data_IF_587632319380
#
_entry.id   IF_587632319380
#
_cell.length_a   1.000
_cell.length_b   1.000
_cell.length_c   1.000
_cell.angle_alpha   90.00
_cell.angle_beta   90.00
_cell.angle_gamma   90.00
#
_symmetry.space_group_name_H-M   'P 1'
#
loop_
_entity.id
_entity.type
_entity.pdbx_description
1 polymer ?
#
# COMPACT_ATOMS: atom_id res chain seq x y z
N UNK A 1 24.40 5.64 -18.83
CA UNK A 1 25.27 4.30 -17.68
C UNK A 1 24.12 3.94 -16.83
N UNK A 2 24.55 2.70 -16.09
CA UNK A 2 24.12 2.44 -14.85
C UNK A 2 24.13 3.59 -13.76
N UNK A 3 23.61 3.67 -12.84
CA UNK A 3 24.11 4.45 -11.56
C UNK A 3 23.36 3.72 -10.33
N UNK A 4 24.21 3.99 -9.12
CA UNK A 4 23.92 3.21 -7.69
C UNK A 4 23.12 4.71 -6.75
N UNK A 5 21.65 4.23 -6.69
CA UNK A 5 21.22 5.04 -5.52
C UNK A 5 20.87 4.88 -4.24
N UNK A 6 21.62 5.81 -3.58
CA UNK A 6 21.30 5.70 -2.09
C UNK A 6 19.98 6.21 -1.27
N UNK A 7 19.02 5.15 -1.04
CA UNK A 7 18.06 5.38 -0.01
C UNK A 7 18.39 6.11 1.00
N UNK A 8 18.22 7.35 1.30
CA UNK A 8 18.26 8.38 2.40
C UNK A 8 17.86 7.65 3.70
N UNK A 9 16.83 7.24 3.99
CA UNK A 9 16.30 6.77 4.92
C UNK A 9 16.74 5.36 5.60
N UNK A 10 16.73 3.99 4.71
CA UNK A 10 16.96 2.77 4.82
C UNK A 10 18.60 2.72 4.81
N UNK A 11 19.31 3.90 3.71
CA UNK A 11 20.59 3.33 3.45
C UNK A 11 20.81 2.36 2.41
N UNK A 12 20.04 1.82 1.78
CA UNK A 12 19.98 0.86 1.20
C UNK A 12 19.98 1.66 -0.33
N UNK A 13 21.10 0.51 -0.98
CA UNK A 13 21.52 0.88 -2.50
C UNK A 13 20.82 -0.24 -3.18
N UNK A 14 20.11 1.19 -4.28
CA UNK A 14 19.44 0.11 -5.87
C UNK A 14 20.55 1.02 -7.21
N UNK A 15 20.28 -0.13 -7.89
CA UNK A 15 21.00 0.12 -9.12
C UNK A 15 19.79 0.28 -9.96
N UNK A 16 20.01 1.37 -10.27
CA UNK A 16 19.04 2.06 -11.84
C UNK A 16 20.18 1.71 -12.94
N UNK A 17 19.23 0.93 -14.03
CA UNK A 17 19.77 0.30 -15.10
C UNK A 17 19.17 0.46 -16.27
N UNK A 18 18.65 1.58 -16.46
CA UNK A 18 17.92 2.30 -17.45
C UNK A 18 18.17 1.20 -19.40
N UNK A 19 19.50 0.55 -19.27
CA UNK A 19 19.47 0.12 -20.73
C UNK A 19 18.50 -1.20 -20.84
N UNK A 20 18.07 -1.60 -19.83
CA UNK A 20 16.86 -2.88 -19.90
C UNK A 20 15.62 -3.23 -20.30
N UNK A 21 14.84 -1.69 -19.39
CA UNK A 21 13.43 -1.87 -19.73
C UNK A 21 13.28 -0.37 -19.69
N UNK A 22 12.93 0.48 -20.33
CA UNK A 22 12.40 2.02 -20.28
C UNK A 22 11.03 2.63 -20.11
N UNK A 23 10.19 1.81 -20.98
CA UNK A 23 8.78 2.36 -21.30
C UNK A 23 7.99 1.57 -20.55
N UNK A 24 6.79 2.09 -20.54
CA UNK A 24 5.66 1.36 -19.73
C UNK A 24 5.49 -0.13 -20.67
N UNK A 25 5.92 -0.12 -22.05
CA UNK A 25 5.57 -1.47 -23.10
C UNK A 25 6.51 -2.31 -23.23
N UNK A 26 7.68 -2.21 -22.56
CA UNK A 26 8.49 -3.04 -22.16
C UNK A 26 8.04 -4.43 -20.75
N UNK A 27 6.93 -3.59 -20.15
CA UNK A 27 6.78 -4.96 -19.13
C UNK A 27 5.32 -5.56 -19.21
N UNK A 28 4.65 -5.19 -20.42
CA UNK A 28 3.33 -5.73 -20.36
C UNK A 28 2.88 -7.63 -21.16
N UNK A 29 3.34 -8.13 -19.54
CA UNK A 29 3.37 -9.55 -19.55
C UNK A 29 2.23 -9.90 -18.74
N UNK A 30 1.54 -9.23 -17.76
CA UNK A 30 0.86 -9.85 -16.58
C UNK A 30 -0.08 -9.49 -16.36
N UNK A 31 -0.91 -8.98 -17.47
CA UNK A 31 -2.35 -7.67 -17.23
C UNK A 31 -2.75 -9.13 -16.07
N UNK A 32 -3.87 -7.70 -14.82
CA UNK A 32 -4.94 -8.43 -14.41
C UNK A 32 -6.00 -8.46 -14.89
N UNK A 33 -6.23 -9.87 -14.67
CA UNK A 33 -7.84 -9.77 -15.55
C UNK A 33 -8.85 -10.11 -14.32
N UNK A 34 -9.43 -9.43 -14.38
CA UNK A 34 -11.13 -9.63 -13.29
C UNK A 34 -11.90 -10.91 -13.85
N UNK A 35 -11.96 -11.96 -13.92
CA UNK A 35 -12.84 -12.57 -14.68
C UNK A 35 -14.13 -12.97 -14.02
N UNK A 36 -14.71 -12.32 -13.81
CA UNK A 36 -15.71 -12.82 -12.68
C UNK A 36 -16.69 -13.77 -12.95
N UNK A 37 -16.05 -14.93 -13.07
CA UNK A 37 -17.29 -16.12 -13.49
C UNK A 37 -16.41 -17.29 -12.13
N UNK A 38 -17.25 -17.73 -11.16
CA UNK A 38 -16.69 -18.70 -10.27
C UNK A 38 -17.29 -18.51 -8.79
N UNK A 39 -17.26 -19.24 -8.54
CA UNK A 39 -17.69 -18.92 -6.65
C UNK A 39 -16.42 -17.98 -5.97
N UNK A 40 -16.95 -17.38 -5.15
CA UNK A 40 -16.23 -16.24 -4.38
C UNK A 40 -16.37 -16.13 -3.62
N UNK A 41 -16.15 -16.55 -2.09
CA UNK A 41 -16.35 -16.39 -0.98
C UNK A 41 -16.48 -14.70 -0.25
N UNK A 42 -16.22 -14.17 -0.95
CA UNK A 42 -16.30 -12.65 -0.62
C UNK A 42 -17.48 -11.63 -1.09
N UNK A 43 -18.36 -12.44 -2.38
CA UNK A 43 -19.35 -11.77 -3.28
C UNK A 43 -20.22 -12.00 -2.28
N UNK A 44 -21.43 -10.58 -2.45
CA UNK A 44 -22.54 -10.92 -1.65
C UNK A 44 -23.49 -11.98 -1.56
N UNK A 45 -23.81 -12.65 -0.58
CA UNK A 45 -24.85 -13.61 -0.51
C UNK A 45 -23.98 -14.56 0.00
N UNK A 46 -22.18 -14.70 -0.09
CA UNK A 46 -21.32 -15.47 0.79
C UNK A 46 -20.57 -15.87 1.76
N UNK A 47 -21.70 -14.62 2.83
CA UNK A 47 -21.35 -14.12 4.03
C UNK A 47 -20.48 -15.58 5.21
N UNK A 48 -21.76 -16.96 4.76
CA UNK A 48 -21.19 -17.92 5.49
C UNK A 48 -19.94 -18.85 5.10
N UNK A 49 -19.49 -18.43 4.27
CA UNK A 49 -18.17 -18.92 3.56
C UNK A 49 -16.94 -18.84 4.08
N UNK A 50 -17.17 -17.27 4.90
CA UNK A 50 -16.23 -16.53 5.35
C UNK A 50 -15.94 -16.76 7.05
N UNK A 51 -14.88 -16.37 8.17
CA UNK A 51 -15.28 -16.55 9.52
C UNK A 51 -16.53 -15.59 9.50
N UNK A 52 -17.05 -15.25 11.02
CA UNK A 52 -17.65 -14.25 11.44
C UNK A 52 -17.05 -13.26 11.49
N UNK A 53 -18.12 -12.16 11.12
CA UNK A 53 -17.12 -10.82 11.04
C UNK A 53 -16.85 -10.23 11.95
N UNK A 54 -15.53 -9.06 12.03
CA UNK A 54 -15.25 -8.27 13.31
C UNK A 54 -15.98 -6.99 13.00
N UNK A 55 -15.97 -6.14 11.80
CA UNK A 55 -16.62 -5.26 11.81
C UNK A 55 -17.42 -5.26 10.34
N UNK A 56 -18.27 -4.57 10.16
CA UNK A 56 -18.89 -4.11 8.93
C UNK A 56 -19.43 -2.69 8.44
N UNK A 57 -19.99 -2.04 7.84
CA UNK A 57 -20.30 -1.19 7.58
C UNK A 57 -21.18 -1.48 6.73
N UNK A 58 -22.85 -0.85 7.55
CA UNK A 58 -24.28 -0.94 6.68
C UNK A 58 -24.81 -0.14 7.09
N UNK A 59 -26.11 0.57 5.99
CA UNK A 59 -26.42 1.66 6.21
C UNK A 59 -28.14 1.31 6.17
N UNK A 60 -28.16 0.23 5.98
CA UNK A 60 -29.76 -0.36 6.60
C UNK A 60 -30.02 -1.78 7.48
N UNK A 61 -29.43 -1.04 8.57
CA UNK A 61 -29.69 -2.42 9.77
C UNK A 61 -29.94 -3.44 9.76
N UNK A 62 -29.48 -4.30 8.65
CA UNK A 62 -29.22 -5.64 8.65
C UNK A 62 -28.55 -6.06 9.25
N UNK A 63 -28.35 -7.62 9.44
CA UNK A 63 -28.12 -8.62 10.96
C UNK A 63 -26.47 -8.74 10.48
N UNK A 64 -25.66 -8.77 11.57
CA UNK A 64 -24.53 -9.26 11.66
C UNK A 64 -24.46 -10.99 10.84
N UNK A 65 -23.22 -10.94 9.76
CA UNK A 65 -22.68 -12.10 8.98
C UNK A 65 -23.96 -12.27 7.89
N UNK A 66 -24.60 -11.41 7.63
CA UNK A 66 -25.91 -11.31 6.46
C UNK A 66 -25.58 -10.13 5.55
N UNK A 67 -26.28 -10.62 4.22
CA UNK A 67 -26.13 -9.15 3.51
C UNK A 67 -26.49 -8.16 3.78
N UNK A 68 -26.07 -6.92 3.05
CA UNK A 68 -26.39 -5.54 3.75
C UNK A 68 -25.24 -4.49 3.87
N UNK A 69 -24.17 -5.27 3.43
CA UNK A 69 -22.84 -4.71 3.98
C UNK A 69 -22.16 -4.02 2.92
N UNK A 70 -21.52 -2.92 3.00
CA UNK A 70 -20.56 -2.41 1.51
C UNK A 70 -19.35 -2.74 2.02
N UNK A 71 -18.73 -2.54 2.96
CA UNK A 71 -17.28 -3.01 3.79
C UNK A 71 -17.44 -4.09 4.72
N UNK A 72 -16.64 -4.81 4.55
CA UNK A 72 -16.80 -5.97 5.86
C UNK A 72 -15.30 -6.61 6.00
N UNK A 73 -15.02 -6.87 7.18
CA UNK A 73 -13.95 -7.39 7.95
C UNK A 73 -13.94 -8.45 8.46
N UNK A 74 -13.00 -9.27 8.01
CA UNK A 74 -13.28 -11.10 8.46
C UNK A 74 -11.57 -11.62 9.18
N UNK A 75 -11.45 -12.06 9.92
CA UNK A 75 -10.43 -13.19 10.40
C UNK A 75 -9.90 -14.17 9.26
N UNK A 76 -8.99 -13.72 9.06
CA UNK A 76 -8.38 -14.70 7.69
C UNK A 76 -8.46 -16.07 8.01
N UNK A 77 -8.88 -16.96 7.11
CA UNK A 77 -9.54 -18.03 7.14
C UNK A 77 -8.15 -19.14 7.80
N UNK A 78 -6.97 -18.61 7.07
CA UNK A 78 -5.95 -19.22 7.42
C UNK A 78 -4.85 -18.21 7.70
N UNK A 79 -4.84 -18.13 9.05
CA UNK A 79 -4.44 -17.31 9.80
C UNK A 79 -2.92 -17.26 9.88
N UNK A 80 -2.14 -16.61 9.39
CA UNK A 80 -0.35 -16.99 10.18
C UNK A 80 -0.11 -16.74 11.69
N UNK A 81 -0.90 -16.23 12.17
CA UNK A 81 -0.74 -15.75 13.63
C UNK A 81 -2.03 -15.88 14.26
N UNK A 82 -2.21 -16.56 15.75
CA UNK A 82 -3.70 -16.86 16.51
C UNK A 82 -3.45 -15.52 17.28
N UNK A 83 -5.15 -15.33 17.47
CA UNK A 83 -5.19 -14.27 18.38
C UNK A 83 -5.43 -14.70 20.43
N UNK A 84 -5.34 -15.67 19.88
CA UNK A 84 -5.90 -16.11 21.34
C UNK A 84 -3.91 -17.15 21.98
N UNK A 85 -3.90 -16.72 23.43
CA UNK A 85 -2.96 -17.25 24.15
C UNK A 85 -1.97 -16.54 24.59
N UNK A 86 -0.85 -17.34 25.14
CA UNK A 86 0.17 -16.27 25.65
C UNK A 86 1.36 -15.89 24.38
N UNK A 87 2.23 -15.34 24.85
CA UNK A 87 3.65 -15.27 23.93
C UNK A 87 3.69 -16.14 24.16
N UNK A 88 4.67 -16.87 25.23
CA UNK A 88 5.44 -17.85 26.09
C UNK A 88 6.91 -17.66 25.37
N UNK A 89 7.23 -16.54 25.60
CA UNK A 89 9.00 -16.85 25.08
C UNK A 89 9.48 -17.39 25.95
N UNK A 90 10.75 -17.94 24.90
CA UNK A 90 11.41 -18.93 25.68
C UNK A 90 12.77 -18.70 24.72
N UNK A 91 13.64 -19.17 25.40
CA UNK A 91 15.24 -19.54 25.50
C UNK A 91 15.70 -20.83 24.33
N UNK A 92 16.50 -21.13 23.85
CA UNK A 92 17.26 -22.53 23.68
C UNK A 92 18.25 -22.33 23.30
N UNK A 93 19.66 -22.42 24.42
CA UNK A 93 20.60 -21.63 23.83
C UNK A 93 20.72 -20.50 23.64
N UNK A 94 21.29 -20.21 22.05
CA UNK A 94 21.31 -18.66 21.26
C UNK A 94 20.00 -18.46 20.40
N UNK A 95 18.91 -19.42 20.84
CA UNK A 95 17.69 -19.22 19.84
C UNK A 95 16.77 -18.75 20.76
N UNK A 96 15.96 -17.84 19.97
CA UNK A 96 14.53 -17.13 20.84
C UNK A 96 13.51 -17.74 19.90
N UNK A 97 12.41 -17.92 20.61
CA UNK A 97 11.20 -18.33 20.32
C UNK A 97 10.09 -17.93 21.45
N UNK A 98 8.88 -17.96 20.01
CA UNK A 98 8.11 -17.79 21.11
C UNK A 98 6.64 -18.08 20.54
N UNK A 99 5.69 -18.04 20.79
CA UNK A 99 4.09 -18.71 20.60
C UNK A 99 3.78 -17.40 19.13
N UNK A 100 3.31 -18.09 18.27
CA UNK A 100 2.82 -16.97 17.04
C UNK A 100 1.53 -16.23 17.06
N UNK A 101 1.58 -15.37 18.43
CA UNK A 101 0.44 -14.35 18.49
C UNK A 101 0.41 -13.16 17.88
N UNK A 102 -0.87 -12.82 17.31
CA UNK A 102 -1.06 -11.89 16.15
C UNK A 102 -2.76 -11.89 15.73
N UNK A 103 -2.97 -10.81 15.10
CA UNK A 103 -4.28 -10.92 14.58
C UNK A 103 -3.73 -10.75 12.89
N UNK A 104 -4.22 -11.95 11.93
CA UNK A 104 -4.38 -11.28 10.43
C UNK A 104 -6.22 -11.55 10.27
N UNK A 105 -5.94 -10.23 9.86
CA UNK A 105 -7.75 -10.15 9.17
C UNK A 105 -7.78 -9.84 7.86
N UNK A 106 -9.09 -9.74 6.99
CA UNK A 106 -9.07 -9.72 5.65
C UNK A 106 -10.29 -8.30 5.82
N UNK A 107 -9.77 -7.46 5.10
CA UNK A 107 -10.89 -6.21 5.20
C UNK A 107 -11.44 -6.43 3.12
N UNK A 108 -12.64 -6.89 3.35
CA UNK A 108 -13.74 -6.94 2.03
C UNK A 108 -13.92 -5.45 2.01
N UNK A 109 -12.94 -4.99 0.37
CA UNK A 109 -13.23 -3.31 -0.20
C UNK A 109 -15.03 -2.93 -0.11
N UNK A 110 -15.45 -3.86 -0.76
CA UNK A 110 -16.94 -3.75 -1.63
C UNK A 110 -17.54 -4.94 -1.46
N UNK A 111 -18.87 -5.41 -1.42
CA UNK A 111 -19.77 -6.75 -1.79
C UNK A 111 -19.55 -6.86 -3.50
N UNK A 112 -19.05 -6.27 -4.22
CA UNK A 112 -18.95 -6.22 -5.86
C UNK A 112 -17.59 -6.92 -6.91
N UNK A 113 -17.97 -8.05 -7.39
CA UNK A 113 -16.61 -8.14 -7.62
C UNK A 113 -15.96 -7.76 -8.67
N UNK A 114 -17.17 -6.96 -9.20
CA UNK A 114 -15.96 -6.51 -10.74
C UNK A 114 -15.14 -4.88 -9.98
N UNK A 115 -15.82 -4.50 -9.15
CA UNK A 115 -15.06 -3.18 -8.57
C UNK A 115 -13.85 -3.41 -8.06
N UNK A 116 -12.51 -2.73 -8.00
CA UNK A 116 -11.62 -2.51 -7.34
C UNK A 116 -11.17 -0.62 -6.90
N UNK A 117 -10.19 -0.68 -5.68
CA UNK A 117 -9.80 0.62 -5.53
C UNK A 117 -10.28 1.82 -6.28
N UNK A 118 -9.84 1.52 -7.94
CA UNK A 118 -9.18 2.20 -9.04
C UNK A 118 -11.02 2.90 -9.74
N UNK A 119 -11.81 2.12 -9.31
CA UNK A 119 -13.09 1.70 -9.93
C UNK A 119 -14.34 2.51 -9.41
N UNK A 120 -14.16 1.72 -7.75
CA UNK A 120 -15.08 2.23 -6.89
C UNK A 120 -15.49 3.41 -6.50
N UNK A 121 -16.66 4.05 -6.57
CA UNK A 121 -17.23 4.92 -5.80
C UNK A 121 -15.91 5.95 -4.89
N UNK A 122 -15.39 6.95 -4.76
CA UNK A 122 -14.29 7.24 -4.01
C UNK A 122 -15.14 7.39 -2.47
N UNK A 123 -16.00 7.69 -2.18
CA UNK A 123 -16.79 7.77 -1.02
C UNK A 123 -15.81 6.07 0.05
N UNK A 124 -16.59 5.18 -1.14
CA UNK A 124 -16.36 3.55 -0.91
C UNK A 124 -14.65 3.52 -0.56
N UNK A 125 -13.74 4.11 -1.19
CA UNK A 125 -12.34 4.16 -1.01
C UNK A 125 -12.13 5.16 0.73
N UNK A 126 -12.70 6.08 1.02
CA UNK A 126 -12.57 6.64 2.04
C UNK A 126 -13.32 5.67 3.11
N UNK A 127 -14.33 4.98 3.14
CA UNK A 127 -14.59 4.00 3.89
C UNK A 127 -13.73 2.79 4.45
N UNK A 128 -13.03 2.70 3.45
CA UNK A 128 -11.69 1.29 3.86
C UNK A 128 -10.55 2.07 4.26
N UNK A 129 -10.14 3.47 4.46
CA UNK A 129 -9.22 4.41 4.84
C UNK A 129 -9.94 3.96 6.44
N UNK A 130 -11.36 4.43 6.34
CA UNK A 130 -11.72 4.54 7.97
C UNK A 130 -11.47 3.36 8.64
N UNK A 131 -11.82 2.20 7.77
CA UNK A 131 -12.19 0.74 8.18
C UNK A 131 -10.65 0.19 8.69
N UNK A 132 -9.19 0.76 7.98
CA UNK A 132 -7.75 0.50 7.93
C UNK A 132 -7.84 1.07 9.92
N UNK A 133 -8.30 2.37 9.86
CA UNK A 133 -8.05 3.21 10.59
C UNK A 133 -8.31 2.57 11.94
N UNK A 134 -9.60 2.51 12.20
CA UNK A 134 -10.52 2.28 12.90
C UNK A 134 -10.04 0.47 13.92
N UNK A 135 -9.21 -0.41 12.22
CA UNK A 135 -8.91 -1.59 13.33
C UNK A 135 -7.47 -1.44 13.91
N UNK A 136 -6.91 -0.79 13.47
CA UNK A 136 -5.11 -0.43 14.03
C UNK A 136 -6.02 0.07 15.54
N UNK A 137 -6.97 1.19 15.65
CA UNK A 137 -7.19 1.93 16.89
C UNK A 137 -7.68 0.49 17.97
N UNK A 138 -8.15 -0.28 17.00
CA UNK A 138 -9.18 -1.54 18.33
C UNK A 138 -7.71 -2.57 18.18
N UNK A 139 -6.77 -2.88 17.45
CA UNK A 139 -6.19 -3.85 17.81
C UNK A 139 -5.05 -2.84 18.98
N UNK A 140 -4.42 -1.93 18.67
CA UNK A 140 -3.69 -1.11 19.87
C UNK A 140 -3.80 -1.13 21.26
N UNK A 141 -5.26 -1.68 22.00
CA UNK A 141 -5.64 -1.91 23.06
C UNK A 141 -4.97 -3.14 23.35
N UNK A 142 -4.67 -3.97 22.94
CA UNK A 142 -3.45 -5.39 23.11
C UNK A 142 -2.52 -5.44 23.41
N UNK A 143 -1.87 -5.12 24.37
CA UNK A 143 -0.51 -4.82 24.74
C UNK A 143 0.44 -5.57 24.50
N UNK A 144 0.33 -6.65 23.81
CA UNK A 144 0.81 -8.31 23.25
C UNK A 144 1.56 -7.40 21.83
N UNK A 145 0.93 -6.78 21.01
CA UNK A 145 1.22 -6.22 19.83
C UNK A 145 2.34 -4.86 19.96
N UNK A 146 3.09 -4.79 19.31
CA UNK A 146 4.23 -3.94 18.52
C UNK A 146 4.29 -2.93 17.30
N UNK A 147 3.48 -3.55 16.55
CA UNK A 147 2.99 -3.34 14.87
C UNK A 147 1.96 -4.12 14.71
N UNK A 148 1.51 -2.54 13.93
CA UNK A 148 0.33 -3.17 12.90
C UNK A 148 0.48 -2.33 11.51
N UNK A 149 0.60 -3.81 10.48
CA UNK A 149 0.62 -3.19 8.91
C UNK A 149 -0.65 -3.63 8.26
N UNK A 150 -0.89 -3.10 7.17
CA UNK A 150 -2.22 -2.97 6.73
C UNK A 150 -1.00 -2.93 4.72
N UNK A 151 -1.66 -4.00 4.52
CA UNK A 151 -1.08 -4.19 3.00
C UNK A 151 -2.19 -4.50 2.01
N UNK A 152 -2.09 -4.50 0.71
CA UNK A 152 -2.98 -5.20 -0.49
C UNK A 152 -1.78 -5.86 -1.72
N UNK A 153 -2.58 -7.33 -1.57
CA UNK A 153 -1.92 -7.48 -3.06
C UNK A 153 -2.83 -7.52 -3.99
N UNK A 154 -2.69 -7.01 -5.20
CA UNK A 154 -3.77 -7.28 -6.23
C UNK A 154 -3.29 -7.36 -7.39
N UNK A 155 -3.70 -8.83 -7.90
CA UNK A 155 -3.33 -9.72 -9.02
C UNK A 155 -2.52 -10.38 -8.61
N UNK A 156 -2.67 -11.33 -9.08
CA UNK A 156 -1.57 -13.21 -8.95
C UNK A 156 -0.23 -12.88 -8.87
N UNK A 157 0.58 -12.06 -9.46
CA UNK A 157 1.92 -12.05 -9.53
C UNK A 157 2.36 -11.24 -8.59
N UNK A 158 0.68 -10.46 -7.53
CA UNK A 158 1.78 -9.68 -6.50
C UNK A 158 1.03 -10.54 -5.51
N UNK A 159 0.68 -11.96 -5.02
CA UNK A 159 0.18 -12.92 -3.85
C UNK A 159 -1.03 -12.64 -3.99
N UNK A 160 -1.98 -12.37 -4.66
CA UNK A 160 -3.51 -12.11 -4.13
C UNK A 160 -4.21 -13.78 -5.00
N UNK A 161 -4.52 -14.23 -3.77
CA UNK A 161 -5.32 -15.08 -3.90
C UNK A 161 -6.46 -15.51 -4.47
N UNK A 162 -6.93 -14.00 -4.05
CA UNK A 162 -8.64 -13.78 -5.11
C UNK A 162 -8.30 -12.74 -6.07
N UNK A 163 -9.06 -12.27 -7.01
CA UNK A 163 -9.39 -11.89 -7.70
C UNK A 163 -10.54 -10.83 -7.03
N UNK A 164 -11.40 -10.70 -6.29
CA UNK A 164 -12.28 -10.07 -5.54
C UNK A 164 -11.20 -8.93 -4.58
N UNK A 165 -11.96 -7.53 -4.74
CA UNK A 165 -10.45 -6.37 -4.07
C UNK A 165 -10.50 -6.52 -2.88
N UNK A 166 -9.86 -6.93 -2.21
CA UNK A 166 -9.49 -6.96 -0.83
C UNK A 166 -8.11 -6.64 -0.03
N UNK A 167 -7.89 -6.23 1.08
CA UNK A 167 -7.09 -5.58 1.74
C UNK A 167 -6.36 -6.49 3.24
N UNK A 168 -5.66 -6.43 3.57
CA UNK A 168 -5.10 -7.40 4.73
C UNK A 168 -4.73 -6.35 5.35
N UNK A 169 -4.91 -7.08 7.01
CA UNK A 169 -4.00 -6.41 8.29
C UNK A 169 -3.24 -7.56 8.75
N UNK A 170 -2.04 -7.38 9.60
CA UNK A 170 -1.20 -8.44 10.39
C UNK A 170 -0.86 -7.21 11.42
N UNK A 171 -1.17 -7.88 12.78
CA UNK A 171 -1.03 -7.23 13.96
C UNK A 171 -0.17 -7.98 14.63
N UNK A 172 1.47 -8.00 14.55
CA UNK A 172 2.74 -8.64 15.06
C UNK A 172 2.89 -8.42 16.36
N UNK A 173 3.77 -9.04 17.45
CA UNK A 173 4.28 -8.82 18.46
C UNK A 173 5.47 -8.32 18.89
N UNK A 174 6.02 -8.24 17.56
CA UNK A 174 7.55 -7.72 17.47
C UNK A 174 7.75 -7.01 16.35
N UNK A 175 8.41 -5.83 16.23
CA UNK A 175 8.53 -4.92 15.01
C UNK A 175 9.48 -5.54 13.83
N UNK A 176 8.71 -5.88 12.59
CA UNK A 176 9.63 -6.36 12.02
C UNK A 176 11.01 -5.38 11.75
N UNK A 177 12.04 -6.34 11.45
CA UNK A 177 13.47 -5.67 10.87
C UNK A 177 13.43 -4.58 10.06
N UNK A 178 12.85 -4.28 9.11
CA UNK A 178 12.56 -3.68 7.52
C UNK A 178 12.15 -2.26 8.24
N UNK A 179 10.73 -2.47 8.98
CA UNK A 179 10.31 -1.46 9.83
C UNK A 179 11.13 -0.63 11.01
N UNK A 180 11.91 -1.76 11.41
CA UNK A 180 13.29 -0.93 12.35
C UNK A 180 14.01 -0.69 11.80
N UNK A 181 14.87 -0.83 10.34
CA UNK A 181 15.58 -0.26 9.82
C UNK A 181 14.93 1.35 9.13
N UNK A 182 13.71 1.34 8.69
CA UNK A 182 13.31 2.85 8.39
C UNK A 182 13.23 3.59 9.79
N UNK A 183 12.67 3.47 10.77
CA UNK A 183 12.39 3.74 11.74
C UNK A 183 13.45 4.33 12.44
N UNK A 184 14.92 3.50 12.32
CA UNK A 184 15.62 3.95 13.04
C UNK A 184 16.62 4.72 12.09
N UNK A 185 16.72 5.01 11.06
CA UNK A 185 17.33 5.89 10.38
C UNK A 185 16.38 6.69 10.30
N UNK A 186 15.28 7.02 10.04
CA UNK A 186 14.16 8.66 10.34
C UNK A 186 15.21 9.11 11.38
N UNK A 187 15.22 8.36 12.84
CA UNK A 187 15.65 8.78 14.11
C UNK A 187 17.04 9.28 14.02
N UNK A 188 17.79 8.34 12.96
CA UNK A 188 19.38 8.85 13.31
C UNK A 188 19.51 10.43 12.56
N UNK A 189 18.96 10.56 11.45
CA UNK A 189 18.62 12.08 10.91
C UNK A 189 18.04 13.25 11.96
N UNK A 190 17.08 12.59 11.95
CA UNK A 190 16.84 13.77 13.31
C UNK A 190 17.45 14.26 14.26
N UNK A 191 18.37 12.64 14.67
CA UNK A 191 19.54 12.95 16.30
C UNK A 191 20.45 14.24 15.33
N UNK A 192 20.87 13.94 14.16
CA UNK A 192 21.45 15.17 13.56
C UNK A 192 21.34 16.39 12.94
N UNK A 193 20.39 16.13 12.27
CA UNK A 193 19.24 17.45 11.83
C UNK A 193 18.56 18.53 12.49
N UNK A 194 17.90 17.64 13.58
CA UNK A 194 16.83 18.14 14.48
C UNK A 194 15.12 18.74 13.31
N UNK A 195 15.45 17.72 12.57
CA UNK A 195 14.63 17.87 11.60
C UNK A 195 14.15 15.74 11.04
N UNK A 196 12.38 16.21 10.93
CA UNK A 196 12.02 14.67 9.94
C UNK A 196 12.98 14.37 8.51
N UNK A 197 13.42 13.28 8.34
CA UNK A 197 13.67 13.18 6.80
C UNK A 197 12.60 12.92 5.39
N UNK A 198 11.55 12.91 6.41
CA UNK A 198 10.18 12.83 5.02
C UNK A 198 9.83 14.09 5.01
N UNK A 199 9.97 14.56 5.79
CA UNK A 199 9.79 16.43 5.54
C UNK A 199 10.81 17.45 5.09
N UNK A 200 11.91 16.70 5.11
CA UNK A 200 13.07 17.63 4.23
C UNK A 200 13.37 16.77 2.76
N UNK A 201 12.48 15.83 2.43
CA UNK A 201 12.70 15.08 1.51
C UNK A 201 11.36 15.66 0.34
N UNK A 202 10.17 15.97 1.32
CA UNK A 202 9.29 16.68 0.75
C UNK A 202 9.38 17.92 -0.05
N UNK A 203 10.60 18.94 0.69
CA UNK A 203 10.63 19.95 0.63
C UNK A 203 11.60 19.98 -0.63
N UNK A 204 12.93 19.41 -0.33
CA UNK A 204 13.74 18.65 -1.65
C UNK A 204 12.69 18.50 -3.24
N UNK A 205 11.92 17.45 -3.06
CA UNK A 205 10.93 17.02 -4.44
C UNK A 205 10.36 18.25 -4.50
N UNK A 206 9.08 18.94 -4.34
CA UNK A 206 8.65 20.15 -4.45
C UNK A 206 9.25 21.05 -5.18
N UNK A 207 10.55 21.64 -4.49
CA UNK A 207 11.35 22.45 -5.28
C UNK A 207 12.37 21.74 -6.48
N UNK A 208 12.08 20.45 -6.52
CA UNK A 208 12.85 20.18 -7.83
C UNK A 208 12.02 19.61 -9.15
N UNK A 209 10.79 19.25 -8.62
CA UNK A 209 9.56 18.97 -9.23
C UNK A 209 9.82 17.70 -10.25
N UNK A 210 11.04 17.04 -10.36
CA UNK A 210 11.43 16.13 -11.27
C UNK A 210 10.69 14.77 -11.31
N UNK A 211 10.64 14.04 -9.79
CA UNK A 211 9.93 12.81 -9.72
C UNK A 211 8.83 13.27 -8.58
N UNK A 212 7.76 14.44 -8.71
CA UNK A 212 6.93 14.64 -8.17
C UNK A 212 5.70 14.14 -9.65
N UNK A 213 4.63 13.31 -9.00
CA UNK A 213 3.49 12.75 -10.07
C UNK A 213 2.67 13.40 -9.77
N UNK A 214 1.48 14.15 -8.84
CA UNK A 214 0.84 14.76 -8.53
C UNK A 214 0.81 15.37 -6.84
N UNK A 215 -0.13 16.27 -6.40
CA UNK A 215 -0.54 16.70 -5.30
C UNK A 215 -1.73 16.94 -5.67
N UNK A 216 -2.17 17.06 -3.91
CA UNK A 216 -3.72 18.13 -3.58
C UNK A 216 -3.58 18.91 -2.39
N UNK A 217 -4.53 19.50 -1.53
CA UNK A 217 -3.85 20.10 -0.24
C UNK A 217 -3.57 19.16 0.93
N UNK A 218 -3.73 17.83 1.24
CA UNK A 218 -3.09 17.28 2.00
C UNK A 218 -1.84 16.39 2.00
N UNK A 219 -1.69 16.14 0.41
CA UNK A 219 -0.77 14.71 0.22
C UNK A 219 0.22 15.79 -1.18
N UNK A 220 1.35 15.06 -1.15
CA UNK A 220 2.04 14.94 -2.75
C UNK A 220 2.78 13.12 -2.85
N UNK A 221 2.38 13.18 -4.37
CA UNK A 221 2.64 11.56 -4.58
C UNK A 221 4.02 11.73 -5.46
N UNK A 222 4.63 11.11 -5.13
CA UNK A 222 5.93 11.23 -5.62
C UNK A 222 6.61 9.71 -5.94
N UNK A 223 7.93 9.54 -7.34
CA UNK A 223 8.13 8.22 -7.15
C UNK A 223 9.90 8.90 -6.22
N UNK A 224 10.01 7.79 -5.00
CA UNK A 224 11.32 7.93 -4.48
C UNK A 224 12.33 7.67 -5.23
N UNK A 225 13.58 8.68 -4.74
CA UNK A 225 14.83 8.87 -5.44
C UNK A 225 15.30 7.35 -5.72
N UNK A 226 15.58 6.10 -4.57
CA UNK A 226 16.09 5.04 -5.10
C UNK A 226 15.08 4.11 -5.25
N UNK A 227 13.83 3.49 -6.10
CA UNK A 227 12.98 3.03 -5.58
C UNK A 227 13.36 1.60 -5.89
N UNK A 228 12.86 0.58 -5.25
CA UNK A 228 13.39 -1.03 -5.69
C UNK A 228 12.68 -1.38 -6.46
N UNK A 229 11.47 -0.93 -6.92
CA UNK A 229 10.55 -1.37 -8.03
C UNK A 229 10.16 -0.67 -9.32
N UNK A 230 10.49 -0.69 -10.67
CA UNK A 230 9.93 0.48 -11.97
C UNK A 230 8.40 0.53 -11.11
N UNK A 231 8.24 2.13 -11.67
CA UNK A 231 7.28 2.87 -11.05
C UNK A 231 6.77 3.13 -9.61
N UNK A 232 7.41 2.10 -8.87
CA UNK A 232 7.16 2.64 -7.40
C UNK A 232 6.38 3.89 -7.06
N UNK A 233 5.65 4.11 -6.15
CA UNK A 233 5.03 5.48 -5.64
C UNK A 233 5.19 6.04 -4.31
N UNK A 234 5.17 7.19 -3.60
CA UNK A 234 5.07 7.24 -1.99
C UNK A 234 3.97 8.25 -2.40
N UNK A 235 2.86 8.00 -1.13
CA UNK A 235 2.11 9.38 -1.29
C UNK A 235 2.31 9.72 0.42
N UNK A 236 2.49 10.70 0.47
CA UNK A 236 2.86 10.87 1.79
C UNK A 236 2.23 12.43 1.98
N UNK A 237 1.62 11.97 3.19
CA UNK A 237 0.33 13.62 4.18
C UNK A 237 1.55 15.05 3.81
N UNK A 238 1.37 15.94 3.50
CA UNK A 238 2.14 17.40 3.68
C UNK A 238 2.08 17.58 5.10
N UNK A 239 1.34 17.39 5.90
CA UNK A 239 1.58 17.65 7.94
C UNK A 239 1.95 16.30 8.28
N UNK A 240 3.25 17.07 8.88
CA UNK A 240 3.77 15.69 9.90
C UNK A 240 3.18 15.00 11.24
N UNK A 241 3.34 13.66 10.49
CA UNK A 241 2.27 12.63 11.35
C UNK A 241 3.02 11.37 11.44
N UNK A 242 3.40 10.83 12.45
CA UNK A 242 4.29 9.71 12.78
C UNK A 242 3.24 8.50 12.51
N UNK A 243 2.30 8.39 12.53
CA UNK A 243 1.27 7.49 12.33
C UNK A 243 0.10 7.51 11.49
N UNK A 244 -0.31 6.51 10.75
CA UNK A 244 -1.93 6.70 9.99
C UNK A 244 -3.20 6.65 11.09
N UNK A 245 -3.28 5.86 11.97
CA UNK A 245 -4.55 5.91 12.68
C UNK A 245 -4.64 7.06 13.21
N UNK A 246 -4.11 8.45 13.15
CA UNK A 246 -3.72 9.60 14.07
C UNK A 246 -4.95 10.16 12.50
N UNK A 247 -4.42 10.33 11.34
CA UNK A 247 -4.96 10.90 10.19
C UNK A 247 -6.98 10.95 11.06
N UNK A 248 -7.64 12.20 10.33
CA UNK A 248 -8.91 12.37 10.54
C UNK A 248 -9.93 12.39 9.42
N UNK A 249 -10.84 13.18 9.30
CA UNK A 249 -12.14 13.13 8.35
C UNK A 249 -10.79 13.83 7.06
N UNK A 250 -10.29 14.86 7.12
CA UNK A 250 -9.46 16.00 6.82
C UNK A 250 -8.84 15.51 5.63
N UNK A 251 -8.11 14.90 6.17
CA UNK A 251 -6.90 14.23 5.34
C UNK A 251 -7.51 13.19 4.79
N UNK A 252 -8.71 12.17 5.34
CA UNK A 252 -9.15 10.88 4.25
C UNK A 252 -10.09 11.21 2.88
N UNK A 253 -10.59 12.16 3.41
CA UNK A 253 -11.03 13.22 1.94
C UNK A 253 -10.57 13.53 1.01
N UNK A 254 -8.88 13.85 1.58
CA UNK A 254 -7.94 14.23 0.20
C UNK A 254 -7.40 12.81 -0.13
N UNK A 255 -7.01 11.86 0.54
CA UNK A 255 -6.18 10.46 0.68
C UNK A 255 -7.09 9.33 -0.55
N UNK A 256 -7.74 9.21 -0.21
CA UNK A 256 -8.90 8.33 -1.07
C UNK A 256 -9.07 9.03 -2.70
N UNK A 257 -9.27 10.25 -2.93
CA UNK A 257 -9.18 10.35 -4.35
C UNK A 257 -7.79 10.63 -5.08
N UNK A 258 -6.71 10.86 -4.38
CA UNK A 258 -5.51 10.69 -4.86
C UNK A 258 -4.64 9.33 -5.25
N UNK A 259 -4.97 8.49 -3.90
CA UNK A 259 -4.80 7.13 -3.80
C UNK A 259 -5.65 6.21 -5.24
N UNK A 260 -6.74 6.85 -5.16
CA UNK A 260 -7.84 6.56 -6.83
C UNK A 260 -7.05 6.68 -8.28
N UNK A 261 -6.59 8.11 -7.92
CA UNK A 261 -6.00 8.62 -8.70
C UNK A 261 -4.75 7.96 -9.49
N UNK A 262 -3.55 7.81 -8.41
CA UNK A 262 -2.80 6.98 -8.63
C UNK A 262 -3.14 5.34 -8.81
N UNK A 263 -3.83 4.88 -8.92
CA UNK A 263 -4.41 3.66 -9.18
C UNK A 263 -4.72 3.62 -10.71
N UNK A 264 -5.11 4.44 -11.29
CA UNK A 264 -6.05 4.79 -12.42
C UNK A 264 -4.78 4.68 -13.70
N UNK A 265 -3.99 5.81 -12.76
CA UNK A 265 -2.71 6.46 -13.74
C UNK A 265 -2.00 5.32 -13.94
N UNK A 266 -1.69 4.05 -13.02
CA UNK A 266 -1.52 2.86 -12.90
C UNK A 266 -1.82 1.65 -14.28
N UNK A 267 -3.47 1.76 -13.93
CA UNK A 267 -3.90 0.88 -15.04
C UNK A 267 -4.01 1.70 -16.41
N UNK A 268 -3.66 2.77 -16.52
CA UNK A 268 -3.23 3.63 -17.82
C UNK A 268 -1.91 3.28 -18.27
N UNK A 269 -0.90 3.53 -17.96
CA UNK A 269 0.78 3.20 -18.07
C UNK A 269 1.01 1.98 -18.22
N UNK A 270 0.13 0.84 -17.30
CA UNK A 270 0.95 -0.14 -17.59
C UNK A 270 0.12 -1.27 -17.37
N UNK A 271 -1.02 -1.04 -18.26
CA UNK A 271 -2.38 -1.64 -18.64
C UNK A 271 -2.79 -2.39 -17.48
N UNK A 272 -3.29 -2.31 -16.53
CA UNK A 272 -3.79 -3.09 -15.65
C UNK A 272 -2.77 -3.82 -14.70
N UNK A 273 -1.66 -3.09 -14.16
CA UNK A 273 -0.56 -4.18 -13.41
C UNK A 273 -1.53 -5.10 -12.25
N UNK A 274 -0.27 -6.04 -11.80
CA UNK A 274 -0.28 -6.43 -10.46
C UNK A 274 0.48 -5.33 -9.48
N UNK A 275 -0.25 -5.34 -8.37
CA UNK A 275 0.58 -4.47 -7.53
C UNK A 275 0.67 -5.18 -5.95
N UNK A 276 1.70 -4.25 -5.12
CA UNK A 276 1.08 -4.41 -3.87
C UNK A 276 0.93 -3.31 -3.60
N UNK A 277 0.26 -2.28 -2.26
CA UNK A 277 0.57 -1.15 -1.03
C UNK A 277 0.73 -1.66 -0.11
N UNK A 278 1.46 -1.08 0.61
CA UNK A 278 1.89 -0.64 1.99
C UNK A 278 1.96 0.35 2.48
N UNK A 279 1.00 0.49 3.82
CA UNK A 279 0.82 1.50 4.70
C UNK A 279 2.38 1.79 5.92
N UNK A 280 2.98 2.41 5.99
CA UNK A 280 4.20 2.47 6.68
C UNK A 280 3.68 3.30 7.79
N UNK A 281 3.39 3.25 8.95
CA UNK A 281 3.08 3.80 10.09
C UNK A 281 3.73 3.57 11.54
N UNK A 282 4.25 4.41 12.24
CA UNK A 282 5.12 4.24 13.37
C UNK A 282 4.71 3.16 14.04
N UNK A 283 5.88 2.18 14.90
CA UNK A 283 5.71 1.21 15.53
C UNK A 283 4.21 1.33 16.94
N UNK A 284 3.52 0.63 17.31
CA UNK A 284 2.82 0.83 18.68
C UNK A 284 3.48 1.65 19.99
N UNK A 285 3.22 2.39 20.26
CA UNK A 285 3.54 3.35 21.44
C UNK A 285 4.94 3.24 21.50
N UNK A 286 5.90 3.41 20.35
CA UNK A 286 7.01 3.53 20.05
C UNK A 286 7.27 5.71 20.13
N UNK A 287 7.55 6.34 20.59
CA UNK A 287 7.77 7.76 20.66
C UNK A 287 8.53 7.98 19.06
N UNK A 288 7.92 8.63 18.61
CA UNK A 288 8.25 8.58 16.67
C UNK A 288 7.83 10.25 16.34
N UNK A 289 6.99 10.82 16.82
CA UNK A 289 6.34 11.99 16.68
C UNK A 289 7.27 12.99 15.96
N UNK A 290 8.48 13.15 16.18
CA UNK A 290 9.59 14.16 16.40
C UNK A 290 10.09 13.57 14.71
N UNK A 291 10.28 12.07 14.40
CA UNK A 291 11.37 11.67 13.07
C UNK A 291 10.77 11.08 12.15
N UNK A 292 9.61 10.50 12.60
CA UNK A 292 8.68 9.83 11.86
C UNK A 292 7.81 10.28 10.89
N UNK A 293 7.27 9.76 9.62
CA UNK A 293 6.16 10.16 9.27
C UNK A 293 5.58 8.89 8.31
N UNK A 294 4.31 8.60 8.49
CA UNK A 294 3.59 7.65 7.70
C UNK A 294 3.57 8.00 6.27
N UNK A 295 3.45 6.84 5.59
CA UNK A 295 3.35 7.13 4.22
C UNK A 295 2.66 5.76 3.59
N UNK A 296 2.30 5.86 1.98
CA UNK A 296 1.48 4.89 1.52
C UNK A 296 2.45 4.66 0.46
N UNK A 297 3.21 3.29 0.11
CA UNK A 297 4.03 3.08 -1.05
C UNK A 297 3.44 2.27 -2.09
N UNK A 298 3.29 2.44 -2.84
CA UNK A 298 2.96 1.78 -3.96
C UNK A 298 3.43 0.74 -4.73
N UNK A 299 3.87 -0.39 -5.20
CA UNK A 299 5.28 -1.14 -5.94
C UNK A 299 4.05 -2.66 -7.10
N UNK A 300 4.30 -1.94 -8.50
CA UNK A 300 3.90 -2.40 -9.37
C UNK A 300 5.14 -4.02 -9.46
N UNK A 301 4.56 -4.89 -9.65
CA UNK A 301 5.12 -5.98 -9.59
C UNK A 301 5.21 -6.05 -11.39
N UNK A 302 6.30 -5.53 -11.82
CA UNK A 302 6.71 -5.46 -13.09
C UNK A 302 8.13 -6.40 -13.39
N UNK A 303 8.80 -6.67 -12.51
CA UNK A 303 10.00 -7.34 -12.28
C UNK A 303 10.27 -8.41 -11.13
N UNK A 304 11.13 -9.37 -11.47
CA UNK A 304 11.22 -10.54 -10.14
C UNK A 304 11.87 -10.44 -8.86
N UNK A 305 12.23 -10.63 -7.96
CA UNK A 305 13.08 -10.37 -7.31
C UNK A 305 13.69 -11.59 -7.21
N UNK A 306 15.05 -11.84 -7.73
CA UNK A 306 15.64 -13.14 -8.09
C UNK A 306 16.99 -13.50 -6.97
N UNK A 307 18.04 -14.38 -6.89
CA UNK A 307 18.81 -14.18 -5.91
C UNK A 307 20.08 -13.30 -5.57
N UNK A 308 20.17 -12.67 -7.28
CA UNK A 308 20.62 -11.30 -6.36
C UNK A 308 20.51 -10.76 -5.47
N UNK A 309 19.02 -9.67 -5.33
CA UNK A 309 18.28 -9.07 -4.66
C UNK A 309 18.57 -10.07 -2.97
N UNK A 310 17.85 -11.26 -3.15
CA UNK A 310 17.74 -11.86 -2.14
C UNK A 310 19.13 -12.26 -1.37
N UNK A 311 20.18 -12.18 -2.12
CA UNK A 311 21.77 -12.43 -1.48
C UNK A 311 22.05 -11.34 -1.03
N UNK A 312 21.57 -9.79 -1.52
CA UNK A 312 22.47 -8.40 -1.21
C UNK A 312 21.45 -7.48 -0.32
N UNK A 313 20.41 -8.06 -0.64
CA UNK A 313 19.54 -6.94 -0.29
C UNK A 313 19.60 -5.37 -1.29
N UNK A 314 20.22 -5.46 -2.31
CA UNK A 314 19.96 -4.51 -3.77
C UNK A 314 19.15 -5.04 -4.45
N UNK A 315 18.11 -4.12 -5.01
CA UNK A 315 17.50 -4.14 -6.30
C UNK A 315 18.34 -3.35 -7.47
N UNK A 316 17.38 -4.42 -8.81
CA UNK A 316 17.64 -3.68 -9.91
C UNK A 316 16.70 -3.42 -10.22
N UNK A 317 16.82 -1.70 -10.44
CA UNK A 317 15.46 -1.04 -11.37
C UNK A 317 16.25 -0.63 -12.67
N UNK A 318 14.85 -0.93 -13.92
CA UNK A 318 15.81 -1.14 -14.93
C UNK A 318 15.14 0.68 -15.60
N UNK A 319 13.85 1.00 -14.97
CA UNK A 319 13.32 2.46 -15.07
C UNK A 319 13.66 3.04 -13.71
N UNK A 320 13.92 4.75 -14.76
CA UNK A 320 14.51 5.71 -13.48
C UNK A 320 13.20 6.41 -12.80
N UNK A 321 13.34 6.72 -11.48
CA UNK A 321 12.53 7.20 -11.10
C UNK A 321 11.87 8.53 -11.98
N UNK A 322 12.72 9.54 -12.34
CA UNK A 322 12.33 10.55 -12.93
C UNK A 322 11.28 10.80 -14.07
N UNK A 323 11.88 9.32 -15.29
CA UNK A 323 11.02 8.45 -16.34
C UNK A 323 9.72 8.03 -15.52
N UNK A 324 9.70 7.70 -14.80
CA UNK A 324 8.21 6.80 -13.91
C UNK A 324 7.60 7.76 -13.57
N UNK A 325 7.96 8.83 -12.81
CA UNK A 325 6.85 9.90 -12.77
C UNK A 325 6.61 11.04 -13.94
N UNK A 326 7.44 10.95 -14.70
CA UNK A 326 6.67 11.93 -16.10
C UNK A 326 5.94 10.99 -16.57
N UNK A 327 5.71 9.25 -17.19
CA UNK A 327 4.80 8.61 -17.69
C UNK A 327 3.73 8.44 -16.53
N UNK A 328 3.50 8.68 -15.46
CA UNK A 328 2.54 8.74 -14.65
C UNK A 328 1.78 10.28 -14.19
N UNK A 329 2.79 11.32 -14.53
CA UNK A 329 2.42 12.69 -14.28
C UNK A 329 1.58 12.66 -16.20
N UNK A 330 1.85 12.33 -17.58
CA UNK A 330 1.34 12.25 -18.57
C UNK A 330 -0.14 11.42 -18.80
N UNK A 331 -0.23 10.43 -18.09
CA UNK A 331 -0.86 9.32 -17.73
C UNK A 331 -2.08 10.48 -17.43
N UNK A 332 -2.60 11.85 -16.24
CA UNK A 332 -3.22 12.60 -16.07
C UNK A 332 -3.77 13.29 -16.40
N UNK A 333 -3.64 13.30 -18.20
CA UNK A 333 -4.67 13.54 -18.89
C UNK A 333 -5.69 12.76 -19.31
N UNK A 334 -6.89 13.54 -19.69
CA UNK A 334 -8.11 12.31 -20.36
C UNK A 334 -7.61 12.21 -21.75
N UNK A 335 -7.35 10.96 -22.23
CA UNK A 335 -7.13 10.86 -23.34
C UNK A 335 -8.37 11.42 -24.19
N UNK A 336 -7.98 12.31 -25.33
CA UNK A 336 -8.95 13.46 -26.01
C UNK A 336 -9.54 12.21 -27.16
N UNK A 337 -11.07 11.82 -26.87
CA UNK A 337 -11.64 10.76 -27.78
C UNK A 337 -11.17 11.57 -28.93
N UNK A 338 -10.82 10.49 -30.00
CA UNK A 338 -10.33 10.93 -31.17
C UNK A 338 -11.74 12.01 -31.84
N UNK A 339 -11.46 13.25 -32.48
CA UNK A 339 -12.10 14.11 -33.23
C UNK A 339 -12.81 13.23 -34.45
N UNK A 340 -14.09 12.60 -34.76
CA UNK A 340 -14.50 12.69 -35.76
C UNK A 340 -14.87 11.42 -36.06
N UNK A 341 -16.42 11.00 -35.66
CA UNK A 341 -16.95 10.45 -36.45
C UNK A 341 -18.02 11.40 -36.95
N UNK A 342 -18.05 12.39 -37.98
CA UNK A 342 -19.05 13.07 -38.53
C UNK A 342 -20.40 12.10 -38.43
N UNK A 343 -21.35 11.87 -37.90
CA UNK A 343 -22.65 11.57 -38.93
C UNK A 343 -23.17 12.21 -40.25
N UNK A 344 -22.57 11.61 -41.11
CA UNK A 344 -23.65 12.20 -42.02
C UNK A 344 -24.49 11.46 -42.33
N UNK A 345 -25.58 12.21 -41.76
CA UNK A 345 -27.38 12.58 -42.22
C UNK A 345 -27.29 12.87 -43.75
N UNK A 346 -27.52 11.85 -44.23
CA UNK A 346 -28.14 11.88 -46.20
C UNK A 346 -29.50 11.10 -45.71
#
# INVERSE_FOLDING_TARGET
MPELRKDPITGRWVIIATGRATRPTDFLRDKVQIRGSGFCPFCYGNESKTPPEILAYRSDGSARNSPGWSLRIVPNKFPALGIEGTLNRQGEGLYDKMNGIGAHEVIIETPQHNLTLATMPTARVEDVLWAYRDRILDLEKDRRFKYILIFKNHGEAAGASLEHTHSQLIALPVVPKRVREEVDGAREHYNFKERCIFCDILRQEKEKSVRLIAENQGFVVMAPFAPRFPFEIWIVPKTHQCAFEQSQKAEFEQLAPILQDMLLRLDRVLEFPAYNYIIHTAPIRESAEDYYHWHLEIMPKLTKVAGFEWGTGFYINPTSPEESAKFLREAAEPVEAPAGARQDSG
#
